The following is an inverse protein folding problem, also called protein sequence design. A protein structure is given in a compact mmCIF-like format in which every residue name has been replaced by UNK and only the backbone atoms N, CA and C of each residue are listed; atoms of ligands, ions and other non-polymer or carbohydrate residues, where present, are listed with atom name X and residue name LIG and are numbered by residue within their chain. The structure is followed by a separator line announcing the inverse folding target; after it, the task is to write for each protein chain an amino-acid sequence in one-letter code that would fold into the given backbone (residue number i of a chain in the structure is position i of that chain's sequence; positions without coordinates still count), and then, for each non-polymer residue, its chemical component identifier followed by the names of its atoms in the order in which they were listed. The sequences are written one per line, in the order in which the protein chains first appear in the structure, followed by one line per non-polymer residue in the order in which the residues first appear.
data_IF_647565048638
#
_entry.id   IF_647565048638
#
_cell.length_a   1.000
_cell.length_b   1.000
_cell.length_c   1.000
_cell.angle_alpha   90.00
_cell.angle_beta   90.00
_cell.angle_gamma   90.00
#
_symmetry.space_group_name_H-M   'P 1'
#
loop_
_entity.id
_entity.type
_entity.pdbx_description
1 polymer ?
#
# COMPACT_ATOMS: atom_id res chain seq x y z
N UNK A 1 -25.98 -74.63 -8.73
CA UNK A 1 -27.23 -73.84 -8.30
C UNK A 1 -26.77 -72.85 -8.36
N UNK A 2 -27.21 -71.69 -8.84
CA UNK A 2 -27.88 -70.19 -9.34
C UNK A 2 -26.19 -69.85 -9.37
N UNK A 3 -25.88 -68.84 -10.56
CA UNK A 3 -26.49 -67.62 -10.66
C UNK A 3 -26.74 -66.29 -10.09
N UNK A 4 -25.78 -65.35 -10.43
CA UNK A 4 -25.77 -63.96 -9.62
C UNK A 4 -25.48 -62.95 -11.24
N UNK A 5 -26.21 -62.40 -11.73
CA UNK A 5 -26.13 -61.31 -12.37
C UNK A 5 -25.70 -59.74 -11.82
N UNK A 6 -25.40 -59.07 -12.65
CA UNK A 6 -25.83 -58.09 -13.72
C UNK A 6 -24.80 -56.89 -13.94
N UNK A 7 -24.25 -56.84 -15.22
CA UNK A 7 -24.68 -55.76 -16.44
C UNK A 7 -23.42 -54.14 -16.12
N UNK A 8 -23.05 -54.50 -16.82
CA UNK A 8 -22.46 -52.79 -17.35
C UNK A 8 -23.49 -52.31 -18.07
N UNK A 9 -23.44 -50.77 -17.84
CA UNK A 9 -23.72 -50.13 -18.71
C UNK A 9 -22.67 -48.66 -18.76
N UNK A 10 -21.87 -48.69 -20.40
CA UNK A 10 -21.02 -48.06 -20.71
C UNK A 10 -22.08 -46.36 -21.12
N UNK A 11 -21.78 -45.14 -21.19
CA UNK A 11 -22.67 -44.63 -21.79
C UNK A 11 -21.57 -43.69 -22.54
N UNK A 12 -21.21 -43.60 -23.64
CA UNK A 12 -20.92 -42.25 -24.62
C UNK A 12 -21.64 -41.41 -25.45
N UNK A 13 -21.39 -39.97 -25.61
CA UNK A 13 -21.33 -39.25 -26.99
C UNK A 13 -21.27 -38.28 -26.64
N UNK A 14 -20.05 -37.45 -27.22
CA UNK A 14 -19.36 -37.44 -28.62
C UNK A 14 -20.23 -35.87 -29.25
N UNK A 15 -19.45 -34.71 -29.51
CA UNK A 15 -19.43 -34.18 -30.87
C UNK A 15 -20.56 -32.77 -31.00
N UNK A 16 -20.05 -31.45 -30.98
CA UNK A 16 -19.77 -30.49 -32.20
C UNK A 16 -19.39 -29.40 -31.86
N UNK A 17 -18.14 -29.20 -32.74
CA UNK A 17 -17.90 -27.76 -32.98
C UNK A 17 -19.31 -27.08 -34.17
N UNK A 18 -19.07 -25.55 -33.48
CA UNK A 18 -19.33 -24.28 -34.57
C UNK A 18 -20.02 -22.96 -34.32
N UNK A 19 -19.13 -22.43 -34.59
CA UNK A 19 -19.53 -21.27 -35.50
C UNK A 19 -19.62 -19.75 -34.76
N UNK A 20 -19.03 -18.93 -34.57
CA UNK A 20 -18.99 -17.58 -35.02
C UNK A 20 -19.84 -16.66 -35.55
N UNK A 21 -21.23 -15.47 -35.59
CA UNK A 21 -20.59 -14.15 -35.22
C UNK A 21 -21.95 -13.67 -35.12
N UNK A 22 -22.10 -12.47 -34.68
CA UNK A 22 -22.41 -11.20 -34.76
C UNK A 22 -22.57 -10.61 -33.53
N UNK A 23 -22.56 -9.17 -33.52
CA UNK A 23 -22.97 -7.96 -32.90
C UNK A 23 -24.37 -7.48 -32.32
N UNK A 24 -23.96 -7.57 -30.78
CA UNK A 24 -25.03 -6.38 -30.84
C UNK A 24 -24.46 -5.64 -29.42
N UNK A 25 -24.60 -4.14 -29.45
CA UNK A 25 -24.05 -3.35 -28.27
C UNK A 25 -25.53 -2.95 -27.69
N UNK A 26 -24.75 -2.97 -26.08
CA UNK A 26 -25.66 -2.28 -25.02
C UNK A 26 -26.38 -2.79 -23.89
N UNK A 27 -25.40 -3.05 -22.60
CA UNK A 27 -26.13 -2.91 -21.47
C UNK A 27 -24.31 -1.44 -20.86
N UNK A 28 -24.97 -0.53 -20.48
CA UNK A 28 -24.51 0.02 -19.07
C UNK A 28 -24.23 -0.39 -17.83
N UNK A 29 -22.81 -1.09 -17.98
CA UNK A 29 -23.17 -1.93 -16.06
C UNK A 29 -21.95 -1.18 -15.44
N UNK A 30 -22.23 -0.88 -14.41
CA UNK A 30 -21.65 0.47 -13.03
C UNK A 30 -19.96 -0.03 -13.18
N UNK A 31 -19.48 0.91 -12.95
CA UNK A 31 -18.13 1.25 -12.99
C UNK A 31 -18.07 0.74 -11.41
N UNK A 32 -18.14 -0.59 -11.01
CA UNK A 32 -18.07 -1.43 -9.94
C UNK A 32 -16.27 -0.80 -9.35
N UNK A 33 -16.20 -0.27 -8.32
CA UNK A 33 -15.01 0.61 -7.47
C UNK A 33 -13.80 -0.40 -7.05
N UNK A 34 -13.62 -0.52 -7.88
CA UNK A 34 -12.07 -1.85 -7.77
C UNK A 34 -11.42 -1.29 -6.71
N UNK A 35 -11.55 -1.50 -5.60
CA UNK A 35 -10.50 -0.79 -4.67
C UNK A 35 -8.95 -0.88 -4.87
N UNK A 36 -8.48 0.28 -4.76
CA UNK A 36 -6.87 0.24 -5.04
C UNK A 36 -6.25 -0.25 -3.36
N UNK A 37 -6.46 -1.63 -3.50
CA UNK A 37 -5.55 -2.08 -2.60
C UNK A 37 -3.91 -1.73 -3.24
N UNK A 38 -3.48 -0.99 -2.39
CA UNK A 38 -1.96 -0.84 -2.48
C UNK A 38 -1.80 -2.26 -2.91
N UNK A 39 -1.68 -2.44 -4.25
CA UNK A 39 -0.56 -3.62 -4.65
C UNK A 39 0.78 -3.63 -3.84
N UNK A 40 0.88 -4.07 -3.11
CA UNK A 40 2.56 -4.32 -2.60
C UNK A 40 2.97 -4.79 -4.17
N UNK A 41 3.87 -4.04 -4.27
CA UNK A 41 4.64 -3.63 -5.77
C UNK A 41 4.87 -4.99 -6.29
N UNK A 42 4.93 -6.63 -5.26
CA UNK A 42 4.66 -7.58 -6.08
C UNK A 42 3.39 -8.31 -5.59
N UNK A 43 2.65 -8.35 -7.07
CA UNK A 43 1.62 -8.80 -7.46
C UNK A 43 1.61 -11.13 -7.44
N UNK A 44 1.98 -11.09 -5.81
CA UNK A 44 1.68 -12.45 -5.24
C UNK A 44 1.24 -12.56 -4.15
N UNK A 45 0.24 -13.02 -4.26
CA UNK A 45 -0.90 -14.24 -3.65
C UNK A 45 -0.14 -15.29 -2.64
N UNK A 46 0.42 -14.52 -1.49
CA UNK A 46 1.13 -15.13 -0.73
C UNK A 46 1.50 -15.27 0.74
N UNK A 47 1.34 -15.93 1.39
CA UNK A 47 1.54 -15.65 2.60
C UNK A 47 2.75 -15.44 3.42
N UNK A 48 3.67 -16.06 2.58
CA UNK A 48 5.26 -15.60 2.23
C UNK A 48 5.81 -14.79 1.89
N UNK A 49 6.61 -13.88 2.07
CA UNK A 49 7.52 -12.71 1.62
C UNK A 49 8.89 -13.85 0.92
N UNK A 50 8.98 -13.98 -0.83
CA UNK A 50 10.28 -13.81 -1.16
C UNK A 50 11.41 -12.74 -0.06
N UNK A 51 12.37 -13.80 -0.31
CA UNK A 51 13.87 -13.59 -0.08
C UNK A 51 14.32 -11.91 -1.04
N UNK A 52 14.09 -11.56 -2.17
CA UNK A 52 13.95 -10.82 -3.15
C UNK A 52 13.21 -9.54 -2.18
N UNK A 53 11.92 -9.77 -1.98
CA UNK A 53 10.84 -8.92 -1.38
C UNK A 53 11.27 -8.26 -0.09
N UNK A 54 12.15 -9.25 0.91
CA UNK A 54 12.65 -8.63 2.01
C UNK A 54 13.82 -7.56 1.74
N UNK A 55 14.51 -8.25 0.86
CA UNK A 55 15.29 -7.20 0.72
C UNK A 55 15.06 -5.55 0.08
N UNK A 56 13.78 -5.81 -0.58
CA UNK A 56 13.67 -4.62 -1.55
C UNK A 56 12.69 -3.89 -0.08
N UNK A 57 11.79 -4.13 0.85
CA UNK A 57 11.36 -3.76 1.80
C UNK A 57 12.52 -2.98 2.79
N UNK A 58 13.71 -3.85 3.29
CA UNK A 58 14.78 -3.13 4.05
C UNK A 58 15.73 -1.99 2.99
N UNK A 59 15.61 -2.21 1.98
CA UNK A 59 16.40 -0.94 1.35
C UNK A 59 15.65 0.16 1.01
N UNK A 60 14.22 0.33 0.87
CA UNK A 60 13.18 1.19 1.01
C UNK A 60 12.90 1.78 2.23
N UNK A 61 12.62 1.06 2.88
CA UNK A 61 12.58 1.36 4.47
C UNK A 61 14.48 2.38 4.88
N UNK A 62 15.40 1.88 4.71
CA UNK A 62 16.42 2.87 4.23
C UNK A 62 16.89 3.44 4.14
N UNK A 63 16.30 3.57 2.71
CA UNK A 63 16.34 4.83 1.56
C UNK A 63 15.26 6.23 1.84
N UNK A 64 14.09 5.66 2.80
CA UNK A 64 12.77 6.97 3.20
C UNK A 64 13.46 7.70 4.20
N UNK A 65 14.06 6.74 5.31
CA UNK A 65 14.78 7.20 6.42
C UNK A 65 16.04 8.21 5.84
N UNK A 66 17.03 7.79 5.15
CA UNK A 66 17.72 8.89 4.96
C UNK A 66 17.02 9.89 4.04
N UNK A 67 16.27 10.05 3.50
CA UNK A 67 15.07 10.67 2.71
C UNK A 67 14.91 11.80 3.64
N UNK A 68 14.10 11.24 4.54
CA UNK A 68 13.66 11.79 5.83
C UNK A 68 14.32 12.93 6.27
N UNK A 69 15.35 12.61 6.30
CA UNK A 69 16.86 13.39 7.22
C UNK A 69 17.48 14.74 6.44
N UNK A 70 17.21 14.03 4.67
CA UNK A 70 17.69 14.78 3.84
C UNK A 70 16.71 16.20 4.20
N UNK A 71 15.33 16.32 3.90
CA UNK A 71 14.53 17.16 4.18
C UNK A 71 14.28 17.94 4.50
N UNK A 72 14.42 17.37 6.42
CA UNK A 72 14.66 17.80 8.33
C UNK A 72 15.70 18.63 7.73
N UNK A 73 16.73 18.15 7.43
CA UNK A 73 18.05 19.74 7.06
C UNK A 73 17.74 20.50 6.16
N UNK A 74 16.72 19.82 4.91
CA UNK A 74 16.66 21.03 3.92
C UNK A 74 15.81 22.01 4.15
N UNK A 75 14.85 21.67 5.42
CA UNK A 75 13.51 22.75 5.95
C UNK A 75 15.01 23.47 7.44
N UNK A 76 15.29 23.01 7.80
CA UNK A 76 16.09 23.11 8.74
C UNK A 76 17.09 24.94 8.11
N UNK A 77 17.43 24.42 6.99
CA UNK A 77 17.76 25.57 6.06
C UNK A 77 17.14 26.79 5.35
N UNK A 78 16.16 26.18 5.44
CA UNK A 78 14.97 27.25 5.12
C UNK A 78 14.33 28.03 6.90
N UNK A 79 15.31 27.90 7.39
CA UNK A 79 15.04 28.53 8.63
C UNK A 79 13.18 28.40 9.31
N UNK A 80 13.11 26.73 8.65
CA UNK A 80 11.26 26.72 9.25
C UNK A 80 11.47 25.59 10.58
N UNK A 81 11.12 26.78 11.49
CA UNK A 81 10.90 25.97 12.60
C UNK A 81 10.67 24.55 13.17
N UNK A 82 11.10 23.83 13.76
CA UNK A 82 10.68 22.93 14.25
C UNK A 82 10.53 21.45 13.51
N UNK A 83 11.54 21.98 11.96
CA UNK A 83 11.37 20.58 10.54
C UNK A 83 10.71 19.61 10.89
N UNK A 84 11.78 19.10 11.54
CA UNK A 84 11.15 17.31 12.19
C UNK A 84 9.68 17.01 12.58
N UNK A 85 9.31 17.98 13.46
CA UNK A 85 7.59 18.01 13.44
C UNK A 85 6.98 17.88 12.27
N UNK A 86 7.37 18.36 11.23
CA UNK A 86 6.88 18.98 10.17
C UNK A 86 7.06 17.72 9.42
N UNK A 87 7.80 16.86 9.77
CA UNK A 87 8.33 15.49 8.74
C UNK A 87 7.39 14.36 9.39
N UNK A 88 7.26 14.59 10.80
CA UNK A 88 6.33 13.28 11.25
C UNK A 88 4.73 14.08 11.32
N UNK A 89 4.41 14.91 11.28
CA UNK A 89 3.11 15.11 10.61
C UNK A 89 2.95 14.79 9.56
N UNK A 90 3.94 15.65 8.50
CA UNK A 90 3.81 14.93 7.11
C UNK A 90 3.36 12.87 7.20
N UNK A 91 3.75 12.31 7.56
CA UNK A 91 3.84 10.37 7.78
C UNK A 91 2.94 10.20 8.56
N UNK A 92 2.33 11.20 9.57
CA UNK A 92 1.01 10.73 10.84
C UNK A 92 0.08 11.12 9.46
N UNK A 93 -0.18 12.25 8.89
CA UNK A 93 -1.26 12.73 7.80
C UNK A 93 -1.03 11.37 6.57
N UNK A 94 -0.49 11.12 6.44
CA UNK A 94 -0.18 10.22 5.20
C UNK A 94 -0.37 8.49 6.12
N UNK A 95 0.21 8.45 7.19
CA UNK A 95 -0.63 7.14 7.55
C UNK A 95 -2.30 6.67 7.76
N UNK A 96 -2.61 7.86 7.95
CA UNK A 96 -4.17 8.10 8.41
C UNK A 96 -5.19 8.02 6.93
N UNK A 97 -4.30 8.60 6.01
CA UNK A 97 -4.81 8.61 4.24
C UNK A 97 -4.56 7.02 3.69
N UNK A 98 -4.21 6.38 4.43
CA UNK A 98 -4.08 4.97 3.57
C UNK A 98 -5.44 4.21 3.63
N UNK A 99 -6.00 4.17 4.18
CA UNK A 99 -7.16 3.92 3.82
C UNK A 99 -8.11 4.08 2.74
N UNK A 100 -7.76 5.76 2.30
CA UNK A 100 -8.19 6.23 1.34
C UNK A 100 -8.54 5.09 0.15
N UNK A 101 -9.44 4.99 -0.26
CA UNK A 101 -9.78 4.01 -1.52
C UNK A 101 -9.49 4.88 -3.03
N UNK A 102 -10.19 6.28 -3.00
CA UNK A 102 -9.97 6.53 -3.93
C UNK A 102 -8.68 7.16 -4.37
N UNK A 103 -7.78 7.44 -5.22
CA UNK A 103 -6.57 8.50 -5.89
C UNK A 103 -7.32 10.04 -5.94
N UNK A 104 -6.36 10.52 -5.17
CA UNK A 104 -6.48 11.79 -4.84
C UNK A 104 -5.59 12.80 -6.23
N UNK A 105 -5.19 13.92 -6.05
CA UNK A 105 -4.74 14.65 -6.78
C UNK A 105 -3.69 14.09 -7.17
N UNK A 106 -2.79 14.47 -8.46
CA UNK A 106 -1.29 13.92 -8.80
C UNK A 106 0.03 14.43 -8.11
N UNK A 107 -0.51 15.61 -7.66
CA UNK A 107 0.31 16.11 -6.22
C UNK A 107 -0.03 15.33 -4.90
N UNK A 108 -0.86 15.22 -4.37
CA UNK A 108 -1.34 13.88 -3.39
C UNK A 108 -1.12 12.85 -3.62
N UNK A 109 -1.23 11.70 -4.40
CA UNK A 109 -0.19 10.80 -4.76
C UNK A 109 1.23 10.86 -4.62
N UNK A 110 2.21 11.81 -5.26
CA UNK A 110 3.23 11.98 -5.22
C UNK A 110 3.68 12.31 -4.03
N UNK A 111 3.16 13.04 -2.88
CA UNK A 111 3.17 13.10 -1.65
C UNK A 111 2.85 12.19 -0.64
N UNK A 112 1.85 11.25 -1.04
CA UNK A 112 2.12 9.87 -0.68
C UNK A 112 2.72 9.09 -0.54
N UNK A 113 3.33 8.88 -1.90
CA UNK A 113 4.51 7.96 -2.35
C UNK A 113 5.57 8.11 -2.10
N UNK A 114 6.46 9.47 -1.35
CA UNK A 114 7.30 10.33 -0.85
C UNK A 114 7.20 9.79 0.59
N UNK A 115 6.09 10.15 1.09
CA UNK A 115 5.87 9.92 2.62
C UNK A 115 5.27 8.45 3.34
N UNK A 116 5.04 7.62 2.37
CA UNK A 116 4.49 6.30 2.57
C UNK A 116 5.67 5.01 3.23
N UNK A 117 5.65 4.96 4.61
CA UNK A 117 6.69 3.76 4.85
C UNK A 117 6.45 2.36 4.67
N UNK A 118 7.29 1.03 3.95
CA UNK A 118 6.41 0.05 4.46
C UNK A 118 6.66 -0.86 5.61
N UNK A 119 5.80 -1.65 5.72
CA UNK A 119 5.64 -2.12 7.82
C UNK A 119 7.45 -3.03 7.77
N UNK A 120 7.59 -3.06 9.01
CA UNK A 120 8.79 -3.54 9.11
C UNK A 120 8.46 -5.29 9.21
N UNK A 121 9.73 -5.80 8.65
CA UNK A 121 9.35 -7.57 8.85
C UNK A 121 9.51 -7.75 10.33
N UNK A 122 8.85 -8.90 10.40
CA UNK A 122 8.50 -9.20 11.90
C UNK A 122 9.89 -9.76 12.16
N UNK A 123 11.21 -10.66 11.71
CA UNK A 123 12.18 -10.76 12.02
C UNK A 123 12.87 -9.47 12.51
N UNK A 124 12.92 -8.38 12.08
CA UNK A 124 13.91 -7.11 11.94
C UNK A 124 13.40 -6.55 12.88
N UNK A 125 12.01 -6.39 13.68
CA UNK A 125 11.60 -6.33 15.11
C UNK A 125 12.03 -7.03 15.98
N UNK A 126 11.64 -8.38 15.92
CA UNK A 126 12.48 -9.62 16.85
C UNK A 126 13.70 -8.98 17.05
N UNK A 127 14.30 -9.45 16.26
CA UNK A 127 16.38 -9.06 16.19
C UNK A 127 16.43 -7.56 16.56
N UNK A 128 15.39 -6.57 16.92
CA UNK A 128 15.79 -5.13 16.96
C UNK A 128 16.88 -4.40 16.19
N UNK A 129 16.53 -4.87 14.85
CA UNK A 129 17.76 -4.22 13.57
C UNK A 129 16.62 -2.67 13.51
N UNK A 130 15.72 -2.22 13.92
CA UNK A 130 15.34 -1.11 13.37
C UNK A 130 15.74 0.05 14.42
N UNK A 131 16.14 1.05 13.52
CA UNK A 131 17.14 1.99 14.30
C UNK A 131 16.23 2.68 15.24
N UNK A 132 16.48 3.77 15.61
CA UNK A 132 15.77 4.86 17.02
C UNK A 132 15.32 5.66 16.10
N UNK A 133 15.89 5.69 15.16
CA UNK A 133 15.26 6.94 13.70
C UNK A 133 14.21 6.25 13.11
N UNK A 134 14.04 5.11 12.78
CA UNK A 134 12.85 4.65 11.90
C UNK A 134 11.63 4.51 13.54
N UNK A 135 12.15 3.77 14.19
CA UNK A 135 11.29 3.52 14.96
C UNK A 135 9.93 5.53 15.65
N UNK A 136 11.07 6.63 15.53
CA UNK A 136 9.98 7.74 15.60
C UNK A 136 9.11 7.64 14.41
N UNK A 137 9.63 7.56 13.23
CA UNK A 137 8.84 7.48 11.85
C UNK A 137 7.67 6.55 11.80
N UNK A 138 8.08 5.21 12.37
CA UNK A 138 7.06 4.29 12.46
C UNK A 138 5.75 5.04 13.70
N UNK A 139 6.24 5.23 14.19
CA UNK A 139 5.65 5.66 15.49
C UNK A 139 4.57 6.69 14.95
N UNK A 140 4.96 7.99 13.95
CA UNK A 140 4.13 8.82 13.69
C UNK A 140 2.97 8.19 12.45
N UNK A 141 3.57 7.49 11.33
CA UNK A 141 2.96 6.67 10.31
C UNK A 141 1.85 6.02 11.22
N UNK A 142 2.18 5.53 12.43
CA UNK A 142 0.92 4.22 12.68
C UNK A 142 0.00 5.20 13.48
N UNK A 143 0.51 6.12 13.75
CA UNK A 143 -0.36 7.00 15.01
C UNK A 143 -1.70 7.52 15.02
N UNK A 144 -3.11 7.16 15.21
CA UNK A 144 -4.10 7.20 15.11
C UNK A 144 -5.02 8.66 15.33
N UNK A 145 -4.28 9.15 16.58
CA UNK A 145 -4.85 10.25 17.05
C UNK A 145 -4.73 12.06 16.04
N UNK A 146 -5.34 13.02 16.71
CA UNK A 146 -4.94 14.03 15.83
C UNK A 146 -3.39 14.53 15.87
N UNK A 147 -3.35 14.25 14.42
CA UNK A 147 -1.56 14.57 14.01
C UNK A 147 -1.24 16.03 14.13
N UNK A 148 -2.60 17.04 14.35
CA UNK A 148 -2.26 17.72 14.36
C UNK A 148 -2.13 18.62 16.13
N UNK A 149 -2.57 18.10 16.75
CA UNK A 149 -2.30 18.15 18.17
C UNK A 149 -0.61 17.33 18.31
N UNK A 150 -0.25 16.11 18.06
CA UNK A 150 0.93 15.36 18.02
C UNK A 150 1.84 16.30 18.23
N UNK A 151 1.64 16.50 16.69
CA UNK A 151 2.78 17.34 15.99
C UNK A 151 2.33 19.04 15.61
N UNK A 152 1.82 19.19 16.84
CA UNK A 152 1.27 20.71 16.65
C UNK A 152 2.45 21.90 16.54
N UNK A 153 3.77 21.83 16.72
CA UNK A 153 4.77 22.92 16.24
C UNK A 153 5.13 23.02 14.96
N UNK A 154 4.58 21.68 13.83
CA UNK A 154 4.34 21.94 12.81
C UNK A 154 3.30 22.84 12.54
N UNK A 155 2.89 24.09 12.19
CA UNK A 155 1.60 24.66 11.53
C UNK A 155 0.92 24.33 10.37
N UNK A 156 1.92 23.63 9.86
CA UNK A 156 1.07 23.44 8.12
C UNK A 156 0.94 22.10 8.03
N UNK A 157 -0.15 21.72 7.75
CA UNK A 157 -0.56 20.35 7.22
C UNK A 157 0.02 20.43 5.45
N UNK A 158 0.89 19.24 5.47
CA UNK A 158 1.23 19.02 4.17
C UNK A 158 -0.15 19.05 3.10
N UNK A 159 -1.40 18.29 3.61
CA UNK A 159 -2.77 17.85 2.93
C UNK A 159 -3.90 19.05 2.89
N UNK A 160 -3.36 20.28 3.21
CA UNK A 160 -4.36 21.53 3.34
C UNK A 160 -3.93 22.66 2.31
N UNK A 161 -2.93 21.81 1.60
CA UNK A 161 -2.43 22.83 0.39
C UNK A 161 -3.65 22.82 -0.89
N UNK A 162 -3.35 23.92 -1.50
CA UNK A 162 -4.42 23.60 -2.42
C UNK A 162 -3.69 23.07 -3.89
N UNK A 163 -2.55 22.72 -3.78
CA UNK A 163 -2.16 21.70 -4.60
C UNK A 163 -2.65 20.54 -4.58
N UNK A 164 -2.59 20.07 -3.48
CA UNK A 164 -2.51 18.70 -2.98
C UNK A 164 -4.40 17.73 -2.63
N UNK A 165 -5.32 18.76 -2.68
CA UNK A 165 -6.72 18.64 -2.19
C UNK A 165 -7.32 18.63 -3.22
#
# INVERSE_FOLDING_TARGET
TAQTAAAMHINNNNISSSNKTSHSRNHSEEQESTPHRRYRRSGIAGNELSRMERIHIRHHRRTRQTLYEKIEKYLDKLEIPHSHHCILRALCETGQKSNERAPGTFVGELMRAVFTIPEALDEDIMENRIHYRDKRYDAANAFQGSCAEEYALCRQSLWKSQFVQ
#
